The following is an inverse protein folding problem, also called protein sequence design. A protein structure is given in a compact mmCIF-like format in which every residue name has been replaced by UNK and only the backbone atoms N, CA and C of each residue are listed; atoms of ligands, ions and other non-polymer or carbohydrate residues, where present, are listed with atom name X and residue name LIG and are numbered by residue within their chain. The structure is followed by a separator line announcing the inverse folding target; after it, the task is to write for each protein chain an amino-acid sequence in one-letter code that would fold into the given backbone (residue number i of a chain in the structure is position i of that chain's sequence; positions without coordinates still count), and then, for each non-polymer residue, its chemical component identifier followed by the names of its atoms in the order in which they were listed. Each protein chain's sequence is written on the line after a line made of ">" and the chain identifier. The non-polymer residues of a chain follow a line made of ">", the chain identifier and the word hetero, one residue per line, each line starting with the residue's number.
data_IF_527223887726
#
_entry.id   IF_527223887726
#
_cell.length_a   1.000
_cell.length_b   1.000
_cell.length_c   1.000
_cell.angle_alpha   90.00
_cell.angle_beta   90.00
_cell.angle_gamma   90.00
#
_symmetry.space_group_name_H-M   'P 1'
#
loop_
_entity.id
_entity.type
_entity.pdbx_description
1 polymer ?
#
# COMPACT_ATOMS: atom_id res chain seq x y z
N UNK A 1 -3.36 58.49 0.24
CA UNK A 1 -4.76 58.30 -0.75
C UNK A 1 -3.43 57.88 -1.44
N UNK A 2 -3.56 56.04 -1.42
CA UNK A 2 -4.75 55.30 -1.47
C UNK A 2 -5.02 54.53 -3.10
N UNK A 3 -3.73 54.54 -3.93
CA UNK A 3 -4.07 52.88 -4.60
C UNK A 3 -3.94 51.78 -4.23
N UNK A 4 -5.19 51.42 -3.49
CA UNK A 4 -4.70 49.18 -3.23
C UNK A 4 -4.62 48.87 -4.82
N UNK A 5 -3.43 47.96 -4.12
CA UNK A 5 -2.80 46.69 -4.90
C UNK A 5 -4.57 46.13 -5.19
N UNK A 6 -5.52 45.31 -6.27
CA UNK A 6 -6.18 44.44 -6.85
C UNK A 6 -5.13 43.75 -7.36
N UNK A 7 -4.61 42.82 -6.49
CA UNK A 7 -4.11 41.53 -7.24
C UNK A 7 -4.83 40.64 -6.41
N UNK A 8 -6.54 40.41 -6.61
CA UNK A 8 -6.65 39.62 -5.72
C UNK A 8 -5.91 38.25 -6.06
N UNK A 9 -5.50 37.60 -5.09
CA UNK A 9 -5.16 36.12 -5.50
C UNK A 9 -6.20 35.33 -5.26
N UNK A 10 -6.39 34.66 -6.30
CA UNK A 10 -7.60 34.04 -6.42
C UNK A 10 -7.36 32.65 -5.54
N UNK A 11 -8.18 32.46 -4.60
CA UNK A 11 -8.61 31.71 -4.17
C UNK A 11 -8.32 30.52 -4.79
N UNK A 12 -7.43 29.15 -3.91
CA UNK A 12 -7.70 27.94 -4.52
C UNK A 12 -8.87 27.67 -4.77
N UNK A 13 -9.40 27.01 -5.88
CA UNK A 13 -10.97 26.07 -6.21
C UNK A 13 -11.13 25.23 -5.10
N UNK A 14 -12.26 25.65 -4.35
CA UNK A 14 -13.06 25.16 -3.58
C UNK A 14 -13.08 23.62 -3.91
N UNK A 15 -12.68 22.62 -3.43
CA UNK A 15 -12.72 21.36 -3.28
C UNK A 15 -14.41 20.59 -2.88
N UNK A 16 -15.58 21.94 -2.27
CA UNK A 16 -16.43 21.66 -1.99
C UNK A 16 -17.73 20.75 -2.73
N UNK A 17 -17.65 21.25 -4.22
CA UNK A 17 -18.60 20.84 -5.16
C UNK A 17 -18.14 19.48 -6.12
N UNK A 18 -16.95 19.28 -5.83
CA UNK A 18 -15.99 18.15 -7.32
C UNK A 18 -16.79 16.65 -6.74
N UNK A 19 -16.55 15.89 -7.37
CA UNK A 19 -16.99 14.37 -7.38
C UNK A 19 -16.26 13.87 -6.76
N UNK A 20 -15.92 12.52 -6.30
CA UNK A 20 -14.82 11.53 -5.98
C UNK A 20 -13.67 11.34 -7.13
N UNK A 21 -14.26 11.13 -8.56
CA UNK A 21 -13.79 10.68 -9.75
C UNK A 21 -13.20 12.17 -10.10
N UNK A 22 -13.63 13.32 -10.26
CA UNK A 22 -13.07 14.44 -10.56
C UNK A 22 -11.56 15.04 -9.97
N UNK A 23 -12.04 14.49 -8.56
CA UNK A 23 -10.60 14.64 -7.54
C UNK A 23 -9.69 14.08 -7.79
N UNK A 24 -9.74 12.72 -8.10
CA UNK A 24 -8.98 12.01 -8.92
C UNK A 24 -8.49 12.05 -10.15
N UNK A 25 -9.29 12.92 -10.88
CA UNK A 25 -8.52 13.05 -12.48
C UNK A 25 -7.90 14.55 -11.98
N UNK A 26 -8.03 15.40 -11.47
CA UNK A 26 -7.45 16.46 -11.19
C UNK A 26 -6.12 16.03 -10.69
N UNK A 27 -6.06 14.70 -9.46
CA UNK A 27 -4.53 14.55 -9.12
C UNK A 27 -4.08 13.66 -9.55
N UNK A 28 -4.30 13.03 -10.39
CA UNK A 28 -3.57 12.01 -11.23
C UNK A 28 -3.47 11.79 -12.68
N UNK A 29 -4.63 12.65 -13.65
CA UNK A 29 -4.57 12.96 -14.72
C UNK A 29 -5.79 11.88 -15.25
N UNK A 30 -6.70 11.95 -16.34
CA UNK A 30 -7.55 11.18 -16.53
C UNK A 30 -7.10 9.54 -17.31
N UNK A 31 -6.03 10.04 -17.91
CA UNK A 31 -5.21 8.86 -18.66
C UNK A 31 -4.90 7.77 -17.61
N UNK A 32 -3.80 8.39 -16.26
CA UNK A 32 -3.45 7.64 -15.03
C UNK A 32 -4.70 6.79 -14.76
N UNK A 33 -5.03 7.76 -14.25
CA UNK A 33 -6.72 7.25 -13.34
C UNK A 33 -7.45 5.86 -14.42
N UNK A 34 -7.52 5.98 -15.77
CA UNK A 34 -8.15 4.98 -16.72
C UNK A 34 -7.62 3.71 -16.30
N UNK A 35 -5.91 3.95 -16.20
CA UNK A 35 -5.23 2.80 -15.71
C UNK A 35 -5.04 2.41 -14.79
N UNK A 36 -4.68 3.01 -13.80
CA UNK A 36 -5.10 2.16 -12.44
C UNK A 36 -6.61 1.31 -11.72
N UNK A 37 -7.42 1.66 -12.94
CA UNK A 37 -8.82 1.67 -12.93
C UNK A 37 -8.95 0.15 -13.39
N UNK A 38 -7.80 0.20 -14.95
CA UNK A 38 -7.72 -1.42 -15.28
C UNK A 38 -7.03 -2.13 -14.44
N UNK A 39 -5.64 -1.78 -14.38
CA UNK A 39 -5.05 -2.70 -13.35
C UNK A 39 -5.76 -3.32 -11.89
N UNK A 40 -6.54 -2.51 -11.06
CA UNK A 40 -7.57 -2.88 -10.26
C UNK A 40 -8.84 -3.79 -11.09
N UNK A 41 -9.26 -4.10 -12.17
CA UNK A 41 -9.78 -5.13 -12.18
C UNK A 41 -8.83 -6.42 -12.68
N UNK A 42 -7.88 -5.90 -13.48
CA UNK A 42 -7.02 -6.76 -14.06
C UNK A 42 -6.47 -8.03 -12.43
N UNK A 43 -6.41 -7.45 -11.62
CA UNK A 43 -5.80 -7.60 -10.41
C UNK A 43 -7.21 -8.67 -9.39
N UNK A 44 -8.26 -7.99 -9.65
CA UNK A 44 -9.36 -8.64 -9.52
C UNK A 44 -9.73 -9.78 -10.03
N UNK A 45 -9.15 -10.23 -10.83
CA UNK A 45 -9.52 -11.50 -11.71
C UNK A 45 -8.38 -12.30 -11.67
N UNK A 46 -6.75 -12.68 -10.94
CA UNK A 46 -5.81 -13.25 -10.62
C UNK A 46 -7.13 -14.07 -8.83
N UNK A 47 -6.29 -15.08 -9.34
CA UNK A 47 -6.10 -16.58 -8.27
C UNK A 47 -6.06 -16.32 -7.20
N UNK A 48 -5.60 -15.76 -6.84
CA UNK A 48 -4.77 -15.32 -4.97
C UNK A 48 -5.96 -13.94 -4.76
N UNK A 49 -6.59 -13.54 -5.36
CA UNK A 49 -7.38 -12.59 -4.98
C UNK A 49 -8.12 -12.50 -3.85
N UNK A 50 -8.00 -11.96 -2.75
CA UNK A 50 -9.01 -11.31 -1.71
C UNK A 50 -9.29 -10.52 -1.22
N UNK A 51 -10.80 -10.42 -1.40
CA UNK A 51 -10.79 -9.08 0.15
C UNK A 51 -10.13 -8.81 0.91
N UNK A 52 -9.94 -9.41 1.70
CA UNK A 52 -9.33 -9.34 2.74
C UNK A 52 -7.56 -9.11 2.70
N UNK A 53 -7.53 -9.09 1.55
CA UNK A 53 -5.56 -9.53 1.23
C UNK A 53 -4.92 -7.99 0.79
N UNK A 54 -3.80 -7.83 0.36
CA UNK A 54 -2.95 -6.45 0.06
C UNK A 54 -3.88 -6.41 -1.11
N UNK A 55 -3.59 -7.19 -1.95
CA UNK A 55 -4.27 -7.34 -3.72
C UNK A 55 -3.41 -5.84 -4.20
N UNK A 56 -1.77 -6.17 -4.19
CA UNK A 56 -1.19 -5.07 -4.71
C UNK A 56 -1.27 -5.39 -6.82
N UNK A 57 -1.53 -4.51 -6.75
CA UNK A 57 -1.90 -4.03 -8.56
C UNK A 57 -0.68 -3.99 -9.05
N UNK A 58 0.72 -3.48 -8.46
CA UNK A 58 1.47 -3.01 -9.39
C UNK A 58 2.73 -2.60 -8.35
N UNK A 59 4.09 -3.54 -8.48
CA UNK A 59 4.92 -3.23 -7.69
C UNK A 59 5.56 -1.90 -7.52
N UNK A 60 5.36 -1.13 -6.81
CA UNK A 60 6.26 0.18 -6.94
C UNK A 60 7.56 0.00 -6.98
N UNK A 61 8.44 -1.16 -6.92
CA UNK A 61 9.50 -1.04 -7.19
C UNK A 61 10.24 -1.25 -8.47
N UNK A 62 9.49 -1.92 -9.54
CA UNK A 62 9.72 -2.43 -10.91
C UNK A 62 8.54 -2.41 -11.70
N UNK A 63 7.87 -1.78 -11.43
CA UNK A 63 6.57 -1.99 -12.32
C UNK A 63 6.35 -3.13 -12.70
N UNK A 64 6.25 -4.13 -11.87
CA UNK A 64 5.83 -5.80 -12.67
C UNK A 64 3.89 -5.59 -11.85
N UNK A 65 3.31 -6.27 -13.10
CA UNK A 65 1.82 -6.61 -12.32
C UNK A 65 1.74 -8.02 -11.80
N UNK A 66 2.95 -8.90 -11.53
CA UNK A 66 2.74 -10.30 -10.72
C UNK A 66 3.15 -9.80 -9.72
N UNK A 67 2.30 -9.35 -8.55
CA UNK A 67 2.59 -9.28 -7.23
C UNK A 67 1.42 -10.01 -6.28
N UNK A 68 1.51 -11.49 -6.31
CA UNK A 68 0.15 -12.36 -5.87
C UNK A 68 0.86 -12.40 -4.84
N UNK A 69 -0.44 -12.45 -3.65
CA UNK A 69 -0.72 -12.88 -2.48
C UNK A 69 -0.33 -14.09 -1.92
N UNK A 70 0.50 -14.28 -0.92
CA UNK A 70 1.41 -15.24 -0.88
C UNK A 70 1.71 -15.28 1.20
N UNK A 71 1.53 -16.52 0.88
CA UNK A 71 1.30 -16.65 2.57
C UNK A 71 3.48 -16.67 2.71
N UNK A 72 3.64 -15.90 3.95
CA UNK A 72 5.54 -15.88 4.20
C UNK A 72 5.70 -16.23 5.52
N UNK A 73 6.43 -17.33 5.66
CA UNK A 73 7.34 -17.62 6.94
C UNK A 73 8.33 -16.65 7.47
N UNK A 74 8.17 -16.47 8.90
CA UNK A 74 9.31 -14.83 9.42
C UNK A 74 9.53 -16.03 9.99
N UNK A 75 10.71 -16.38 10.06
CA UNK A 75 11.63 -17.00 11.13
C UNK A 75 12.17 -16.01 12.16
N UNK A 76 11.37 -16.18 13.25
CA UNK A 76 11.71 -15.45 14.62
C UNK A 76 13.05 -16.31 15.61
N UNK A 77 13.76 -15.46 16.08
CA UNK A 77 15.23 -15.80 16.83
C UNK A 77 15.11 -15.03 18.18
N UNK A 78 14.71 -15.80 19.11
CA UNK A 78 15.04 -14.87 20.68
C UNK A 78 15.65 -15.04 20.64
N UNK A 79 16.65 -13.33 21.30
CA UNK A 79 17.89 -13.79 22.09
C UNK A 79 17.63 -14.00 23.66
N UNK A 80 16.51 -15.21 24.18
CA UNK A 80 16.81 -15.69 24.95
C UNK A 80 16.68 -17.10 24.95
N UNK A 81 17.44 -17.95 25.86
CA UNK A 81 17.94 -18.85 25.51
C UNK A 81 16.45 -20.06 25.78
N UNK A 82 16.01 -19.87 26.49
CA UNK A 82 15.09 -20.68 27.18
C UNK A 82 13.55 -20.78 25.71
N UNK A 83 13.68 -19.96 24.70
CA UNK A 83 12.80 -19.82 23.77
C UNK A 83 13.22 -20.14 22.72
N UNK A 84 12.62 -21.18 22.01
CA UNK A 84 13.11 -22.15 20.68
C UNK A 84 12.94 -21.06 19.29
N UNK A 85 13.60 -20.82 18.47
CA UNK A 85 13.27 -20.32 17.28
C UNK A 85 11.97 -20.84 16.74
N UNK A 86 11.52 -20.23 16.73
CA UNK A 86 9.70 -20.52 15.83
C UNK A 86 9.44 -19.20 14.10
N UNK A 87 8.40 -20.50 13.74
CA UNK A 87 8.06 -19.69 12.66
C UNK A 87 6.70 -18.76 12.46
N UNK A 88 6.39 -17.39 12.15
CA UNK A 88 5.30 -16.88 12.08
C UNK A 88 4.23 -17.13 10.98
N UNK A 89 3.49 -17.39 10.47
CA UNK A 89 3.11 -17.03 9.30
C UNK A 89 2.16 -16.15 9.16
N UNK A 90 2.31 -15.07 7.63
CA UNK A 90 1.63 -13.96 7.52
C UNK A 90 1.72 -14.34 6.31
N UNK A 91 -0.05 -13.74 6.30
CA UNK A 91 0.03 -13.22 4.64
C UNK A 91 0.28 -11.89 4.33
N UNK A 92 0.52 -11.99 2.87
CA UNK A 92 1.52 -10.70 2.14
C UNK A 92 1.16 -10.41 0.85
N UNK A 93 2.27 -9.64 0.60
CA UNK A 93 2.52 -9.65 -1.10
C UNK A 93 3.60 -9.67 -1.79
N UNK A 94 4.14 -10.71 -2.73
CA UNK A 94 5.46 -10.86 -3.03
C UNK A 94 5.56 -10.11 -4.30
N UNK A 95 6.25 -9.53 -4.99
CA UNK A 95 6.45 -9.35 -6.43
C UNK A 95 7.43 -10.50 -6.79
N UNK A 96 6.63 -11.37 -7.71
CA UNK A 96 7.88 -12.32 -8.22
C UNK A 96 8.56 -11.63 -9.79
N UNK A 97 8.91 -10.75 -10.02
CA UNK A 97 9.90 -9.91 -11.05
C UNK A 97 11.24 -9.70 -9.82
N UNK A 98 10.86 -8.65 -8.89
CA UNK A 98 12.18 -8.34 -8.00
C UNK A 98 12.26 -8.95 -6.58
N UNK A 99 11.43 -9.58 -5.91
CA UNK A 99 10.73 -10.09 -4.96
C UNK A 99 10.88 -9.31 -3.83
N UNK A 100 10.51 -8.29 -4.00
CA UNK A 100 9.94 -6.91 -2.65
C UNK A 100 8.41 -8.19 -2.43
N UNK A 101 8.71 -7.31 -1.21
CA UNK A 101 7.32 -8.37 0.23
C UNK A 101 6.77 -6.66 0.33
N UNK A 102 5.52 -6.87 0.43
CA UNK A 102 4.67 -6.30 1.10
C UNK A 102 3.86 -6.52 2.35
N UNK A 103 3.71 -5.86 2.90
CA UNK A 103 2.98 -6.27 4.54
C UNK A 103 2.01 -5.62 4.97
N UNK A 104 0.95 -5.41 5.32
CA UNK A 104 0.05 -5.15 5.70
C UNK A 104 0.61 -4.02 7.14
N UNK A 105 0.30 -3.27 7.57
CA UNK A 105 0.49 -2.26 8.95
C UNK A 105 0.53 -2.82 10.39
N UNK A 106 -0.72 -3.44 10.10
CA UNK A 106 -1.13 -4.44 11.69
C UNK A 106 -0.47 -5.99 12.37
N UNK A 107 -0.05 -6.53 11.12
CA UNK A 107 0.97 -7.92 11.00
C UNK A 107 2.48 -7.47 11.06
N UNK A 108 2.67 -5.49 10.68
CA UNK A 108 4.03 -5.32 10.75
C UNK A 108 4.55 -4.71 12.26
N UNK A 109 3.33 -4.36 12.86
CA UNK A 109 3.16 -3.78 14.49
C UNK A 109 3.12 -4.68 15.29
N UNK A 110 2.21 -6.15 14.63
CA UNK A 110 2.24 -7.52 15.45
C UNK A 110 3.37 -8.18 15.60
N UNK A 111 4.32 -8.02 14.57
CA UNK A 111 5.38 -8.80 14.51
C UNK A 111 6.68 -7.90 15.58
N UNK A 112 6.53 -6.50 15.35
CA UNK A 112 7.48 -5.80 16.31
C UNK A 112 7.09 -6.03 17.47
N UNK A 113 6.19 -6.08 17.78
CA UNK A 113 5.70 -6.68 19.33
C UNK A 113 5.95 -7.70 20.00
N UNK A 114 5.83 -9.28 19.10
CA UNK A 114 6.02 -10.20 19.23
C UNK A 114 7.85 -10.17 19.38
N UNK A 115 8.49 -9.14 18.74
CA UNK A 115 10.00 -9.27 19.02
C UNK A 115 10.43 -8.33 20.32
N UNK A 116 9.40 -7.36 20.58
CA UNK A 116 9.81 -6.95 22.04
C UNK A 116 9.66 -7.58 23.15
N UNK A 117 8.54 -8.86 22.98
CA UNK A 117 8.06 -9.93 24.13
C UNK A 117 9.32 -10.90 23.85
N UNK A 118 10.36 -11.07 23.10
CA UNK A 118 11.04 -12.35 22.86
C UNK A 118 11.98 -11.46 23.23
N UNK A 119 12.94 -10.18 24.09
CA UNK A 119 13.63 -9.49 24.21
C UNK A 119 13.84 -9.79 25.90
N UNK A 120 12.63 -9.81 26.89
CA UNK A 120 12.23 -9.92 28.04
C UNK A 120 12.79 -11.26 28.69
#
# INVERSE_FOLDING_TARGET
>A
MNEHDKNRIESPESFEEKSLEEMFELALGKDELERQKTLHQKRMLKPDYSKSDLNISECVFCGSEDVPNVQINIEMHPNNNNIISFNVKVRAAKCLKCGEEYYDSETTELLRKIEQLLKD
#
